data_IF_291811216734
#
_entry.id   IF_291811216734
#
_cell.length_a   1.000
_cell.length_b   1.000
_cell.length_c   1.000
_cell.angle_alpha   90.00
_cell.angle_beta   90.00
_cell.angle_gamma   90.00
#
_symmetry.space_group_name_H-M   'P 1'
#
loop_
_entity.id
_entity.type
_entity.pdbx_description
1 polymer ?
#
# COMPACT_ATOMS: atom_id res chain seq x y z
N UNK A 1 95.94 48.07 -7.77
CA UNK A 1 96.82 47.26 -7.87
C UNK A 1 96.00 46.20 -8.06
N UNK A 2 96.29 45.17 -9.00
CA UNK A 2 95.54 43.91 -9.41
C UNK A 2 94.08 43.63 -9.47
N UNK A 3 93.46 43.91 -10.57
CA UNK A 3 92.32 42.75 -11.30
C UNK A 3 92.13 41.96 -11.07
N UNK A 4 91.11 41.02 -10.66
CA UNK A 4 91.20 39.31 -11.21
C UNK A 4 89.70 39.55 -11.52
N UNK A 5 89.74 39.19 -12.62
CA UNK A 5 88.69 38.75 -13.65
C UNK A 5 88.11 37.15 -13.45
N UNK A 6 86.86 37.14 -12.69
CA UNK A 6 85.98 36.04 -12.73
C UNK A 6 85.08 35.88 -13.84
N UNK A 7 85.31 35.06 -14.63
CA UNK A 7 84.67 34.36 -16.31
C UNK A 7 83.56 33.96 -15.94
N UNK A 8 82.80 34.52 -17.05
CA UNK A 8 81.32 34.04 -16.63
C UNK A 8 80.98 32.44 -17.50
N UNK A 9 80.62 31.71 -16.66
CA UNK A 9 80.57 30.41 -16.52
C UNK A 9 78.85 30.16 -16.70
N UNK A 10 78.18 31.07 -18.14
CA UNK A 10 76.49 30.08 -18.69
C UNK A 10 76.18 28.79 -18.36
N UNK A 11 75.94 28.09 -17.75
CA UNK A 11 75.08 27.29 -17.63
C UNK A 11 74.03 27.04 -18.03
N UNK A 12 74.04 26.48 -19.03
CA UNK A 12 72.46 26.21 -19.82
C UNK A 12 71.14 25.34 -19.08
N UNK A 13 70.44 26.15 -17.85
CA UNK A 13 69.43 25.46 -17.34
C UNK A 13 68.52 24.79 -18.47
N UNK A 14 68.49 23.41 -18.55
CA UNK A 14 67.65 22.49 -19.01
C UNK A 14 66.50 22.48 -18.55
N UNK A 15 65.82 23.46 -18.69
CA UNK A 15 64.03 22.90 -18.46
C UNK A 15 63.26 21.86 -18.79
N UNK A 16 63.30 20.91 -17.70
CA UNK A 16 62.32 19.92 -17.87
C UNK A 16 61.26 20.24 -18.01
N UNK A 17 60.25 20.47 -18.92
CA UNK A 17 58.93 20.58 -19.02
C UNK A 17 57.91 19.19 -18.50
N UNK A 18 58.27 18.91 -17.28
CA UNK A 18 57.22 18.00 -17.02
C UNK A 18 55.60 17.91 -17.52
N UNK A 19 55.63 17.43 -18.37
CA UNK A 19 54.28 17.49 -18.91
C UNK A 19 53.47 16.80 -17.95
N UNK A 20 52.94 17.27 -16.64
CA UNK A 20 52.01 16.24 -15.82
C UNK A 20 50.99 16.50 -16.60
N UNK A 21 50.30 15.44 -17.24
CA UNK A 21 49.05 15.33 -17.40
C UNK A 21 48.33 15.43 -16.86
N UNK A 22 47.42 16.14 -16.58
CA UNK A 22 45.96 15.97 -15.22
C UNK A 22 45.43 15.15 -16.20
N UNK A 23 45.55 13.44 -15.99
CA UNK A 23 44.53 13.02 -16.40
C UNK A 23 43.12 13.68 -15.36
N UNK A 24 42.09 14.49 -16.01
CA UNK A 24 41.25 15.09 -15.06
C UNK A 24 40.41 12.99 -15.03
N UNK A 25 40.65 13.32 -14.21
CA UNK A 25 39.38 11.90 -14.00
C UNK A 25 37.66 12.07 -13.42
N UNK A 26 37.55 12.39 -14.83
CA UNK A 26 36.13 12.74 -14.99
C UNK A 26 35.69 11.79 -13.85
N UNK A 27 34.72 12.14 -12.95
CA UNK A 27 33.94 11.57 -12.01
C UNK A 27 33.03 10.88 -12.78
N UNK A 28 32.51 9.81 -12.94
CA UNK A 28 31.75 9.16 -13.38
C UNK A 28 30.31 9.95 -13.36
N UNK A 29 29.92 10.86 -14.06
CA UNK A 29 28.24 11.58 -14.07
C UNK A 29 27.50 10.48 -14.55
N UNK A 30 26.42 10.63 -12.95
CA UNK A 30 25.49 10.02 -12.83
C UNK A 30 24.17 10.74 -13.47
N UNK A 31 23.68 9.96 -14.08
CA UNK A 31 22.88 10.77 -15.17
C UNK A 31 21.09 9.62 -13.98
N UNK A 32 20.74 10.91 -13.78
CA UNK A 32 19.16 10.37 -12.99
C UNK A 32 18.08 9.03 -14.29
N UNK A 33 17.70 8.54 -13.52
CA UNK A 33 17.26 7.35 -14.25
C UNK A 33 15.61 8.43 -14.61
N UNK A 34 14.92 8.09 -16.08
CA UNK A 34 13.43 8.50 -15.97
C UNK A 34 12.89 7.57 -15.06
N UNK A 35 11.92 8.20 -14.69
CA UNK A 35 10.48 7.51 -13.73
C UNK A 35 9.70 7.65 -13.59
N UNK A 36 8.62 7.10 -14.03
CA UNK A 36 7.11 7.20 -14.04
C UNK A 36 6.18 6.08 -12.89
N UNK A 37 5.55 7.37 -12.42
CA UNK A 37 4.52 6.83 -11.27
C UNK A 37 3.08 6.10 -12.12
N UNK A 38 2.92 4.78 -11.92
CA UNK A 38 1.80 4.65 -12.64
C UNK A 38 0.41 4.41 -11.65
N UNK A 39 -0.75 4.39 -11.99
CA UNK A 39 -1.56 4.37 -11.00
C UNK A 39 -1.76 3.02 -10.16
N UNK A 40 -1.92 3.31 -9.04
CA UNK A 40 -2.04 1.93 -7.70
C UNK A 40 -3.43 1.04 -8.79
N UNK A 41 -2.75 -0.03 -8.31
CA UNK A 41 -4.06 -1.30 -8.88
C UNK A 41 -4.42 -2.58 -7.30
N UNK A 42 -4.93 -3.09 -7.78
CA UNK A 42 -5.78 -4.02 -6.62
C UNK A 42 -6.21 -3.17 -5.67
N UNK A 43 -6.72 -2.10 -5.47
CA UNK A 43 -7.39 -1.42 -4.52
C UNK A 43 -8.30 -2.35 -4.02
N UNK A 44 -8.22 -2.36 -2.59
CA UNK A 44 -9.36 -3.17 -1.61
C UNK A 44 -9.20 -1.73 -0.41
N UNK A 45 -10.31 -2.25 0.56
CA UNK A 45 -10.67 -1.46 1.88
C UNK A 45 -9.17 -1.03 2.83
N UNK A 46 -8.14 -2.05 2.31
CA UNK A 46 -7.08 -2.31 3.06
C UNK A 46 -5.74 -2.20 2.66
N UNK A 47 -6.04 -2.30 0.75
CA UNK A 47 -4.52 -2.86 0.27
C UNK A 47 -4.82 -2.24 -0.35
N UNK A 48 -3.31 -1.88 -1.38
CA UNK A 48 -3.36 -1.22 -2.38
C UNK A 48 -1.81 -1.62 -3.27
N UNK A 49 -1.50 -2.07 -4.32
CA UNK A 49 -0.48 -2.52 -5.08
C UNK A 49 -0.54 -1.15 -6.14
N UNK A 50 1.29 -0.51 -5.58
CA UNK A 50 1.44 0.34 -5.97
C UNK A 50 2.70 0.15 -7.38
N UNK A 51 2.51 1.04 -8.05
CA UNK A 51 3.44 0.60 -9.47
C UNK A 51 4.34 1.57 -10.13
N UNK A 52 5.29 1.47 -10.87
CA UNK A 52 6.24 2.70 -11.23
C UNK A 52 7.20 1.64 -12.16
N UNK A 53 7.86 2.46 -13.00
CA UNK A 53 8.36 2.62 -14.43
C UNK A 53 10.27 2.98 -14.03
N UNK A 54 10.92 2.28 -14.22
CA UNK A 54 12.47 3.13 -14.03
C UNK A 54 13.21 2.65 -15.40
N UNK A 55 13.39 3.68 -16.07
CA UNK A 55 14.23 3.81 -17.54
C UNK A 55 15.60 4.24 -17.11
N UNK A 56 16.41 3.45 -17.03
CA UNK A 56 17.83 3.84 -16.51
C UNK A 56 18.73 4.55 -18.02
N UNK A 57 18.85 5.81 -18.05
CA UNK A 57 19.78 6.50 -18.47
C UNK A 57 21.15 5.45 -19.47
N UNK A 58 21.23 5.45 -20.42
CA UNK A 58 22.15 4.85 -21.45
C UNK A 58 23.54 4.84 -20.68
N UNK A 59 24.47 5.71 -20.32
CA UNK A 59 25.26 6.39 -19.51
C UNK A 59 25.50 6.13 -18.09
N UNK A 60 24.34 5.76 -17.53
CA UNK A 60 24.35 5.50 -15.93
C UNK A 60 24.93 4.06 -15.81
N UNK A 61 26.53 4.02 -14.82
CA UNK A 61 26.86 2.62 -14.33
C UNK A 61 26.81 2.25 -12.80
N UNK A 62 25.56 3.76 -12.51
CA UNK A 62 25.71 2.98 -11.08
C UNK A 62 24.33 2.02 -11.29
N UNK A 63 23.75 1.12 -10.70
CA UNK A 63 22.52 0.66 -10.07
C UNK A 63 21.80 1.89 -8.99
N UNK A 64 20.35 1.63 -9.29
CA UNK A 64 20.00 2.52 -8.39
C UNK A 64 19.42 1.81 -7.70
N UNK A 65 19.20 2.49 -6.05
CA UNK A 65 18.17 1.54 -5.61
C UNK A 65 16.41 2.23 -5.70
N UNK A 66 15.71 1.62 -5.96
CA UNK A 66 14.47 2.17 -6.34
C UNK A 66 13.66 1.81 -4.66
N UNK A 67 12.43 2.32 -4.97
CA UNK A 67 11.47 2.52 -3.75
C UNK A 67 10.13 3.30 -4.15
N UNK A 68 9.54 3.35 -3.32
CA UNK A 68 8.11 4.07 -3.26
C UNK A 68 8.11 5.05 -2.19
N UNK A 69 8.25 6.47 -2.06
CA UNK A 69 7.50 7.10 -0.95
C UNK A 69 6.29 6.83 -0.92
N UNK A 70 5.33 6.48 -0.02
CA UNK A 70 3.95 6.59 0.09
C UNK A 70 3.23 7.36 1.91
N UNK A 71 2.61 8.29 1.47
CA UNK A 71 2.04 8.86 2.70
C UNK A 71 0.58 8.94 2.68
N UNK A 72 -0.29 8.67 4.10
CA UNK A 72 -1.90 9.45 4.01
C UNK A 72 -1.65 10.76 3.28
N UNK A 73 -3.05 10.67 2.74
CA UNK A 73 -3.08 11.95 2.27
C UNK A 73 -2.85 12.59 0.73
N UNK A 74 -2.86 13.53 0.84
CA UNK A 74 -2.49 14.20 -0.52
C UNK A 74 -0.95 14.88 -0.93
N UNK A 75 -0.10 14.57 -0.23
CA UNK A 75 0.76 15.37 -0.39
C UNK A 75 2.09 14.35 0.41
N UNK A 76 3.28 14.38 -0.07
CA UNK A 76 4.36 13.40 0.60
C UNK A 76 4.74 14.28 1.80
N UNK A 77 4.43 15.07 2.38
CA UNK A 77 5.16 15.15 3.43
C UNK A 77 5.13 13.99 4.72
N UNK A 78 5.98 13.76 5.29
CA UNK A 78 6.36 12.49 6.06
C UNK A 78 6.42 11.36 5.73
N UNK A 79 6.37 11.28 4.44
CA UNK A 79 6.02 10.37 3.46
C UNK A 79 7.10 8.84 4.10
N UNK A 80 6.84 7.69 4.33
CA UNK A 80 7.41 6.44 4.48
C UNK A 80 7.94 6.13 3.33
N UNK A 81 9.29 5.51 3.51
CA UNK A 81 9.93 4.76 2.35
C UNK A 81 9.49 3.02 2.01
N UNK A 82 8.94 2.48 1.25
CA UNK A 82 8.54 1.36 0.61
C UNK A 82 9.64 0.75 -0.22
N UNK A 83 10.26 -0.64 0.06
CA UNK A 83 11.41 -1.27 -1.27
C UNK A 83 10.77 -1.66 -2.09
N UNK A 84 10.92 -1.06 -3.28
CA UNK A 84 10.44 -1.61 -4.58
C UNK A 84 10.73 -3.05 -5.04
N UNK A 85 10.03 -3.61 -5.29
CA UNK A 85 10.34 -5.00 -5.79
C UNK A 85 10.13 -5.18 -7.52
N UNK A 86 11.43 -5.78 -8.07
CA UNK A 86 10.78 -5.81 -9.78
C UNK A 86 9.99 -6.63 -9.87
N UNK A 87 8.78 -6.03 -10.74
CA UNK A 87 7.95 -7.01 -11.80
C UNK A 87 9.27 -7.97 -12.48
N UNK A 88 8.49 -9.43 -12.21
CA UNK A 88 9.13 -10.30 -13.35
C UNK A 88 8.25 -10.48 -14.70
N UNK A 89 7.11 -10.07 -14.94
CA UNK A 89 6.46 -9.79 -16.18
C UNK A 89 6.79 -9.05 -16.69
N UNK A 90 7.29 -7.45 -16.55
CA UNK A 90 7.63 -6.58 -17.20
C UNK A 90 8.92 -5.76 -16.99
N UNK A 91 9.98 -5.60 -17.74
CA UNK A 91 10.95 -4.82 -17.81
C UNK A 91 10.94 -3.84 -17.39
N UNK A 92 11.47 -3.22 -16.38
CA UNK A 92 11.77 -2.21 -15.77
C UNK A 92 10.82 -1.44 -14.72
N UNK A 93 9.54 -2.35 -15.08
CA UNK A 93 8.61 -1.97 -13.65
C UNK A 93 8.93 -2.60 -12.48
N UNK A 94 8.13 -1.97 -11.75
CA UNK A 94 8.69 -2.01 -9.83
C UNK A 94 7.30 -2.12 -9.39
N UNK A 95 7.11 -2.86 -8.49
CA UNK A 95 5.69 -2.51 -7.55
C UNK A 95 5.95 -3.14 -5.66
N UNK A 96 5.44 -2.37 -5.19
CA UNK A 96 4.78 -2.80 -3.85
C UNK A 96 3.59 -2.69 -3.06
N UNK A 97 3.24 -3.88 -2.66
CA UNK A 97 1.72 -3.95 -2.20
C UNK A 97 1.99 -3.16 -0.48
N UNK A 98 0.94 -2.51 -0.28
CA UNK A 98 0.96 -2.06 0.95
C UNK A 98 -0.18 -2.02 1.24
N UNK A 99 -0.17 -2.25 2.63
CA UNK A 99 -1.45 -3.29 3.56
C UNK A 99 -1.38 -2.52 5.09
N UNK A 100 -2.69 -2.20 5.68
CA UNK A 100 -3.22 -2.04 6.75
C UNK A 100 -3.35 -0.52 6.53
N UNK A 101 -4.00 -0.32 5.26
CA UNK A 101 -4.69 0.70 4.97
C UNK A 101 -5.69 1.02 5.72
N UNK A 102 -6.61 2.31 5.97
CA UNK A 102 -7.66 2.40 6.40
C UNK A 102 -8.68 2.97 5.31
N UNK A 103 -9.90 2.30 4.99
CA UNK A 103 -10.84 2.52 4.63
C UNK A 103 -11.38 3.81 3.75
N UNK A 104 -12.16 4.08 2.82
CA UNK A 104 -11.76 5.34 2.33
C UNK A 104 -11.29 6.57 2.60
N UNK A 105 -9.84 6.16 2.65
CA UNK A 105 -9.07 7.50 2.75
C UNK A 105 -7.89 7.20 1.45
N UNK A 106 -7.67 8.59 1.29
CA UNK A 106 -6.91 9.20 0.47
C UNK A 106 -5.36 8.56 0.44
N UNK A 107 -4.48 8.66 0.01
CA UNK A 107 -3.47 8.56 0.08
C UNK A 107 -2.27 8.77 -1.49
N UNK A 108 -1.30 9.56 -1.18
CA UNK A 108 -0.47 9.37 -2.66
C UNK A 108 0.95 8.73 -2.29
N UNK A 109 1.37 8.50 -3.72
CA UNK A 109 2.72 7.81 -3.66
C UNK A 109 3.64 8.28 -4.96
N UNK A 110 5.09 8.28 -4.94
CA UNK A 110 5.84 8.33 -6.39
C UNK A 110 6.97 7.53 -5.90
N UNK A 111 7.02 6.41 -6.97
CA UNK A 111 8.35 5.48 -7.52
C UNK A 111 9.55 7.30 -7.28
N UNK A 112 10.43 6.32 -6.43
CA UNK A 112 11.99 6.80 -6.45
C UNK A 112 13.01 6.01 -6.69
N UNK A 113 14.12 6.79 -7.34
CA UNK A 113 15.46 6.15 -7.18
C UNK A 113 17.08 6.69 -6.38
N UNK A 114 17.54 5.83 -5.85
CA UNK A 114 18.45 6.78 -5.22
C UNK A 114 19.91 6.51 -5.96
N UNK A 115 20.45 6.76 -6.17
CA UNK A 115 21.93 6.52 -6.94
C UNK A 115 22.57 7.62 -6.13
N UNK A 116 24.28 7.81 -6.16
CA UNK A 116 25.43 8.49 -5.69
C UNK A 116 24.66 9.34 -4.37
N UNK A 117 24.26 8.94 -3.63
CA UNK A 117 23.65 10.14 -2.75
C UNK A 117 22.63 11.38 -3.34
N UNK A 118 22.04 11.37 -4.54
CA UNK A 118 20.78 12.31 -5.26
C UNK A 118 19.59 10.88 -4.86
N UNK A 119 18.54 11.42 -4.98
CA UNK A 119 17.37 11.11 -5.05
C UNK A 119 16.48 11.88 -6.41
N UNK A 120 16.17 10.58 -7.13
CA UNK A 120 15.64 11.52 -8.71
C UNK A 120 13.85 10.85 -8.12
N UNK A 121 12.79 11.49 -8.56
CA UNK A 121 11.21 11.52 -7.68
C UNK A 121 10.90 10.95 -8.98
N UNK A 122 9.30 10.57 -9.63
CA UNK A 122 8.33 10.65 -10.44
C UNK A 122 7.32 11.38 -9.71
N UNK A 123 6.13 11.66 -11.16
CA UNK A 123 5.35 12.01 -10.45
C UNK A 123 4.35 11.77 -9.29
N UNK A 124 4.00 12.53 -8.63
CA UNK A 124 2.93 11.76 -7.26
C UNK A 124 1.96 12.01 -7.52
N UNK A 125 1.32 10.52 -7.84
CA UNK A 125 0.12 9.59 -7.87
C UNK A 125 -1.05 9.34 -6.77
N UNK A 126 -1.95 9.60 -6.65
CA UNK A 126 -3.09 9.93 -5.67
C UNK A 126 -4.11 8.14 -5.52
N UNK A 127 -4.86 7.90 -5.03
CA UNK A 127 -5.76 6.77 -4.88
C UNK A 127 -6.62 6.87 -3.38
N UNK A 128 -7.58 6.74 -3.49
CA UNK A 128 -8.45 6.32 -2.42
C UNK A 128 -8.65 4.47 -2.01
N UNK A 129 -8.89 4.36 -1.15
CA UNK A 129 -9.18 2.97 -0.64
C UNK A 129 -10.58 2.43 -0.80
N UNK A 130 -11.21 1.45 -1.02
CA UNK A 130 -12.70 0.93 -1.17
C UNK A 130 -13.15 1.95 0.51
N UNK A 131 -14.34 2.27 0.09
CA UNK A 131 -14.94 2.86 1.39
C UNK A 131 -16.10 1.20 2.16
N UNK A 132 -16.08 1.68 3.72
CA UNK A 132 -16.74 0.78 4.59
C UNK A 132 -17.85 0.56 3.89
N UNK A 133 -19.11 -0.40 3.88
CA UNK A 133 -19.47 -0.94 3.72
C UNK A 133 -20.32 -1.48 5.05
N UNK A 134 -21.90 -1.70 5.02
CA UNK A 134 -22.85 -2.82 5.93
C UNK A 134 -22.00 -3.94 5.99
N UNK A 135 -22.44 -4.36 7.31
CA UNK A 135 -21.74 -6.28 7.33
C UNK A 135 -22.48 -6.94 6.42
N UNK A 136 -21.97 -7.81 5.59
CA UNK A 136 -22.97 -8.95 5.07
C UNK A 136 -23.16 -9.97 5.96
N UNK A 137 -24.24 -10.61 6.59
CA UNK A 137 -24.38 -11.79 6.89
C UNK A 137 -24.69 -13.02 6.13
N UNK A 138 -24.37 -14.19 6.32
CA UNK A 138 -24.94 -14.93 5.34
C UNK A 138 -25.95 -15.22 6.05
N UNK A 139 -27.28 -16.49 4.99
CA UNK A 139 -28.48 -16.72 4.97
C UNK A 139 -28.89 -17.09 6.58
N UNK A 140 -29.83 -17.18 7.58
CA UNK A 140 -29.54 -17.70 8.29
C UNK A 140 -30.35 -18.81 8.76
N UNK A 141 -29.97 -20.11 9.24
CA UNK A 141 -30.36 -21.58 9.32
C UNK A 141 -31.14 -21.59 10.45
N UNK A 142 -32.01 -22.01 10.47
CA UNK A 142 -32.62 -22.67 11.48
C UNK A 142 -32.62 -24.24 12.33
N UNK A 143 -32.25 -24.60 13.00
CA UNK A 143 -32.67 -26.18 13.30
C UNK A 143 -33.13 -26.23 14.97
N UNK A 144 -33.23 -27.36 15.27
CA UNK A 144 -33.74 -28.12 16.32
C UNK A 144 -35.33 -27.79 16.28
N UNK A 145 -36.35 -27.71 15.60
CA UNK A 145 -37.15 -26.91 15.46
C UNK A 145 -38.28 -27.70 16.26
N UNK A 146 -38.89 -27.12 17.46
CA UNK A 146 -39.89 -27.91 17.67
C UNK A 146 -41.25 -26.82 18.03
N UNK A 147 -41.96 -26.78 18.87
CA UNK A 147 -43.30 -26.73 18.92
C UNK A 147 -43.51 -24.79 19.52
N UNK A 148 -41.87 -24.80 20.66
CA UNK A 148 -41.85 -23.50 20.89
C UNK A 148 -40.52 -22.76 20.69
N UNK A 149 -39.50 -23.30 19.64
CA UNK A 149 -38.34 -22.79 19.13
C UNK A 149 -37.73 -23.14 18.63
N UNK A 150 -36.40 -22.36 18.13
CA UNK A 150 -35.50 -23.01 17.46
C UNK A 150 -34.03 -22.55 17.28
N UNK A 151 -33.09 -23.39 17.34
CA UNK A 151 -32.12 -22.85 17.33
C UNK A 151 -31.80 -21.79 15.88
N UNK A 152 -31.53 -20.75 16.24
CA UNK A 152 -30.74 -19.76 14.84
C UNK A 152 -29.26 -19.65 14.91
N UNK A 153 -28.60 -19.91 13.66
CA UNK A 153 -27.26 -20.06 13.48
C UNK A 153 -26.91 -18.95 12.12
N UNK A 154 -25.82 -18.07 12.38
CA UNK A 154 -25.44 -17.68 11.07
C UNK A 154 -23.81 -17.59 10.77
N UNK A 155 -23.30 -16.44 9.72
CA UNK A 155 -21.98 -16.06 9.65
C UNK A 155 -22.17 -14.54 9.64
N UNK A 156 -20.89 -13.96 9.36
CA UNK A 156 -20.73 -12.63 9.03
C UNK A 156 -19.81 -13.22 7.60
N UNK A 157 -19.93 -13.01 6.45
CA UNK A 157 -19.35 -13.13 5.49
C UNK A 157 -18.56 -11.94 4.98
N UNK A 158 -18.64 -10.93 5.14
CA UNK A 158 -18.27 -9.64 4.99
C UNK A 158 -18.21 -8.16 6.62
N UNK A 159 -17.33 -7.80 7.22
CA UNK A 159 -17.47 -7.28 8.24
C UNK A 159 -17.55 -5.72 7.63
N UNK A 160 -17.50 -5.26 6.17
CA UNK A 160 -17.67 -4.17 5.84
C UNK A 160 -16.81 -3.00 5.83
N UNK A 161 -15.65 -3.77 6.49
CA UNK A 161 -14.16 -3.12 6.65
C UNK A 161 -14.37 -2.56 7.75
N UNK A 162 -15.60 -2.68 8.53
CA UNK A 162 -15.02 -2.19 10.24
C UNK A 162 -15.48 -3.58 11.34
N UNK A 163 -15.33 -3.11 12.41
CA UNK A 163 -15.53 -3.88 13.42
C UNK A 163 -16.84 -3.98 13.77
N UNK A 164 -17.43 -5.28 13.81
CA UNK A 164 -18.80 -5.43 14.11
C UNK A 164 -19.16 -5.42 15.57
N UNK A 165 -20.27 -4.00 15.50
CA UNK A 165 -20.27 -4.04 17.27
C UNK A 165 -21.19 -4.74 17.44
N UNK A 166 -22.36 -5.07 17.09
CA UNK A 166 -23.73 -5.72 17.60
C UNK A 166 -24.29 -6.83 16.37
N UNK A 167 -24.37 -7.84 16.57
CA UNK A 167 -24.84 -9.63 16.22
C UNK A 167 -26.03 -10.14 16.75
N UNK A 168 -27.10 -10.24 15.61
CA UNK A 168 -28.26 -10.97 16.25
C UNK A 168 -29.32 -11.17 15.28
N UNK A 169 -30.18 -12.38 15.98
CA UNK A 169 -31.46 -12.29 14.81
C UNK A 169 -32.47 -11.55 15.02
N UNK A 170 -33.45 -11.20 13.76
CA UNK A 170 -35.13 -10.35 13.80
C UNK A 170 -35.72 -11.51 13.38
N UNK A 171 -36.84 -11.46 13.86
CA UNK A 171 -37.60 -12.76 13.30
C UNK A 171 -39.17 -12.25 14.08
N UNK A 172 -40.23 -12.67 12.90
CA UNK A 172 -41.91 -12.14 13.15
C UNK A 172 -42.68 -13.68 12.55
N UNK A 173 -43.71 -13.48 12.78
CA UNK A 173 -44.57 -14.20 12.28
C UNK A 173 -45.08 -13.96 10.79
N UNK A 174 -44.85 -15.16 9.80
CA UNK A 174 -44.80 -14.51 8.35
C UNK A 174 -46.11 -14.53 7.93
N UNK A 175 -46.59 -13.85 6.83
CA UNK A 175 -47.79 -13.50 6.40
C UNK A 175 -47.58 -13.26 5.41
N UNK A 176 -48.24 -13.33 3.94
CA UNK A 176 -47.65 -13.23 2.98
C UNK A 176 -47.99 -11.74 2.21
N UNK A 177 -46.54 -11.19 1.72
CA UNK A 177 -46.56 -9.82 0.76
C UNK A 177 -45.83 -9.38 2.28
N UNK A 178 -45.21 -9.72 3.43
CA UNK A 178 -44.92 -8.88 4.01
C UNK A 178 -43.63 -8.25 4.22
N UNK A 179 -42.62 -7.90 4.63
CA UNK A 179 -41.10 -7.36 4.21
C UNK A 179 -40.53 -8.16 5.14
N UNK A 180 -38.81 -8.46 5.43
CA UNK A 180 -38.38 -8.94 5.83
C UNK A 180 -38.08 -8.31 7.12
N UNK A 181 -38.14 -9.33 7.93
CA UNK A 181 -37.99 -8.61 9.53
C UNK A 181 -36.79 -7.65 9.77
N UNK A 182 -37.02 -6.86 10.66
CA UNK A 182 -35.95 -5.34 10.94
C UNK A 182 -36.13 -5.92 12.44
N UNK A 183 -35.26 -4.93 12.70
CA UNK A 183 -34.70 -4.85 14.36
C UNK A 183 -35.72 -4.13 14.83
N UNK A 184 -36.98 -3.32 14.30
CA UNK A 184 -38.16 -3.08 15.09
C UNK A 184 -39.03 -4.18 15.82
N UNK A 185 -39.10 -5.58 15.20
CA UNK A 185 -39.67 -6.54 15.26
C UNK A 185 -38.76 -7.25 16.19
N UNK A 186 -39.03 -8.52 16.55
CA UNK A 186 -38.50 -9.54 17.84
C UNK A 186 -37.31 -9.42 17.30
N UNK A 187 -36.37 -9.57 18.58
CA UNK A 187 -35.00 -9.81 18.00
C UNK A 187 -34.44 -10.41 19.17
N UNK A 188 -33.22 -11.31 19.03
CA UNK A 188 -32.14 -11.74 19.90
C UNK A 188 -30.75 -11.41 19.63
N UNK A 189 -30.19 -10.73 20.62
CA UNK A 189 -28.67 -10.48 20.10
C UNK A 189 -27.70 -11.89 20.51
N UNK A 190 -26.62 -12.14 19.85
CA UNK A 190 -25.97 -12.39 20.22
C UNK A 190 -24.16 -12.30 20.78
N UNK A 191 -23.83 -12.61 21.55
CA UNK A 191 -22.44 -11.96 21.98
C UNK A 191 -21.33 -12.24 21.05
N UNK A 192 -20.81 -10.59 21.01
CA UNK A 192 -19.34 -10.94 20.30
C UNK A 192 -18.26 -11.47 20.38
N UNK A 193 -18.24 -12.07 21.52
CA UNK A 193 -17.19 -12.95 22.38
C UNK A 193 -17.64 -14.51 22.26
N UNK A 194 -18.93 -15.09 21.42
CA UNK A 194 -19.56 -16.26 21.44
C UNK A 194 -18.52 -16.67 19.98
N UNK A 195 -18.52 -17.74 20.55
CA UNK A 195 -17.55 -18.66 19.12
C UNK A 195 -18.18 -19.17 17.95
N UNK A 196 -19.51 -18.60 18.06
CA UNK A 196 -20.63 -19.43 17.02
C UNK A 196 -21.61 -18.26 17.18
N UNK A 197 -22.02 -17.91 15.90
CA UNK A 197 -23.29 -17.10 15.52
C UNK A 197 -24.69 -16.98 15.79
N UNK A 198 -24.79 -18.06 16.92
CA UNK A 198 -25.85 -19.07 16.85
C UNK A 198 -26.96 -18.50 18.84
N UNK A 199 -28.00 -18.66 18.44
CA UNK A 199 -28.90 -18.56 19.48
C UNK A 199 -30.34 -19.42 19.49
N UNK A 200 -30.47 -19.67 20.73
CA UNK A 200 -31.71 -20.62 20.86
C UNK A 200 -32.61 -19.42 20.88
N UNK A 201 -33.93 -19.81 20.64
CA UNK A 201 -35.02 -19.19 20.55
C UNK A 201 -36.42 -19.80 21.21
N UNK A 202 -37.17 -19.75 21.91
CA UNK A 202 -38.15 -20.25 22.76
C UNK A 202 -39.46 -19.76 23.07
N UNK A 203 -39.70 -18.63 22.31
CA UNK A 203 -40.74 -17.98 22.63
C UNK A 203 -41.81 -18.23 20.86
N UNK A 204 -41.65 -19.59 20.01
CA UNK A 204 -42.34 -19.78 19.05
C UNK A 204 -43.88 -20.21 19.43
N UNK A 205 -44.70 -19.79 18.27
CA UNK A 205 -45.88 -20.79 18.33
C UNK A 205 -45.94 -21.87 17.71
N UNK A 206 -46.78 -22.94 18.26
CA UNK A 206 -46.86 -24.33 17.77
C UNK A 206 -47.67 -23.84 15.97
N UNK A 207 -47.33 -24.44 14.95
CA UNK A 207 -47.52 -24.59 13.69
C UNK A 207 -47.97 -23.57 13.28
N UNK A 208 -47.00 -22.56 13.60
CA UNK A 208 -47.02 -21.12 12.74
C UNK A 208 -45.47 -20.83 12.00
N UNK A 209 -45.77 -20.50 10.81
CA UNK A 209 -44.64 -19.93 9.79
C UNK A 209 -43.95 -18.96 10.76
N UNK A 210 -43.06 -18.44 10.63
CA UNK A 210 -41.79 -17.37 10.96
C UNK A 210 -40.76 -17.51 9.72
N UNK A 211 -40.75 -15.81 9.66
CA UNK A 211 -39.56 -15.55 9.18
C UNK A 211 -38.29 -14.71 9.65
#
# INVERSE_FOLDING_TARGET
MKINQIKNVVLPLLLLFCLIGCSEDKEPQTYPPTLVTNSAAELTRFEALLSGSVVPHANSVVKAEVFFLFAKGNTLVDAEEFTATPDNTTEGRYVCTIDGLTPGNEYCYSICARSGGSIAKGEVIKFETLSSTAPVPAATIATNINENGALLSSDITDNGGQNVTQRGFAYKVYQEGMPEPTTSDKTRSVSLEAETFSVQISDLQAKTKYI
#
